data_IF_337652596841
#
_entry.id   IF_337652596841
#
_cell.length_a   1.000
_cell.length_b   1.000
_cell.length_c   1.000
_cell.angle_alpha   90.00
_cell.angle_beta   90.00
_cell.angle_gamma   90.00
#
_symmetry.space_group_name_H-M   'P 1'
#
loop_
_entity.id
_entity.type
_entity.pdbx_description
1 polymer ?
#
# COMPACT_ATOMS: atom_id res chain seq x y z
N UNK A 1 -40.23 -5.56 11.84
CA UNK A 1 -39.78 -5.91 12.59
C UNK A 1 -38.52 -4.63 11.79
N UNK A 2 -38.67 -3.39 12.02
CA UNK A 2 -37.27 -2.75 11.75
C UNK A 2 -36.32 -2.56 12.44
N UNK A 3 -35.28 -2.76 11.92
CA UNK A 3 -33.82 -2.97 12.42
C UNK A 3 -33.54 -1.37 12.57
N UNK A 4 -33.68 -0.79 13.32
CA UNK A 4 -33.52 0.76 14.13
C UNK A 4 -32.13 0.48 13.69
N UNK A 5 -31.87 1.66 12.43
CA UNK A 5 -30.19 2.18 12.27
C UNK A 5 -29.62 2.45 13.33
N UNK A 6 -29.34 1.31 14.30
CA UNK A 6 -28.19 1.71 15.17
C UNK A 6 -26.84 2.78 15.01
N UNK A 7 -26.56 3.48 15.78
CA UNK A 7 -24.77 4.05 15.81
C UNK A 7 -23.93 2.57 15.83
N UNK A 8 -23.95 2.10 14.38
CA UNK A 8 -23.00 1.05 14.49
C UNK A 8 -21.67 0.77 15.10
N UNK A 9 -21.28 1.80 14.90
CA UNK A 9 -19.99 2.51 16.09
C UNK A 9 -20.06 2.10 17.67
N UNK A 10 -20.97 2.39 18.22
CA UNK A 10 -21.40 2.38 19.10
C UNK A 10 -21.63 0.90 19.83
N UNK A 11 -22.42 0.15 18.67
CA UNK A 11 -22.72 -1.47 19.28
C UNK A 11 -21.41 -2.17 18.83
N UNK A 12 -20.58 -1.69 17.82
CA UNK A 12 -18.97 -2.62 17.83
C UNK A 12 -18.27 -1.86 19.42
N UNK A 13 -18.45 -0.92 19.92
CA UNK A 13 -17.50 -0.51 21.35
C UNK A 13 -18.10 -1.18 21.94
N UNK A 14 -19.89 -0.84 22.20
CA UNK A 14 -19.96 -1.95 23.41
C UNK A 14 -19.92 -3.55 23.20
N UNK A 15 -19.95 -3.80 21.81
CA UNK A 15 -19.70 -5.29 21.66
C UNK A 15 -18.32 -5.94 22.43
N UNK A 16 -17.27 -4.70 22.23
CA UNK A 16 -15.62 -4.79 22.66
C UNK A 16 -15.31 -4.83 24.02
N UNK A 17 -16.66 -4.38 24.73
CA UNK A 17 -16.50 -3.90 26.23
C UNK A 17 -17.11 -5.16 26.37
N UNK A 18 -18.40 -6.05 26.21
CA UNK A 18 -19.26 -7.23 26.41
C UNK A 18 -17.91 -8.59 25.90
N UNK A 19 -17.49 -8.64 25.01
CA UNK A 19 -16.86 -9.90 24.42
C UNK A 19 -14.95 -9.90 25.02
N UNK A 20 -14.56 -8.90 25.53
CA UNK A 20 -13.58 -9.17 26.38
C UNK A 20 -12.67 -9.29 25.54
N UNK A 21 -11.68 -10.61 25.83
CA UNK A 21 -10.80 -10.65 24.93
C UNK A 21 -10.59 -11.56 23.42
N UNK A 22 -11.96 -11.70 23.13
CA UNK A 22 -12.57 -12.32 21.58
C UNK A 22 -11.80 -11.94 20.77
N UNK A 23 -10.91 -11.40 19.78
CA UNK A 23 -10.37 -11.62 18.07
C UNK A 23 -12.13 -11.09 17.25
N UNK A 24 -12.90 -12.02 17.49
CA UNK A 24 -13.82 -11.97 16.32
C UNK A 24 -14.46 -10.12 16.79
N UNK A 25 -14.53 -9.81 17.16
CA UNK A 25 -15.18 -8.74 17.75
C UNK A 25 -13.71 -7.39 17.13
N UNK A 26 -12.44 -7.43 16.82
CA UNK A 26 -11.59 -7.10 16.61
C UNK A 26 -11.73 -6.02 15.45
N UNK A 27 -11.61 -8.17 14.28
CA UNK A 27 -11.62 -7.38 13.06
C UNK A 27 -12.91 -6.72 12.27
N UNK A 28 -13.81 -7.05 12.75
CA UNK A 28 -15.05 -6.03 12.32
C UNK A 28 -14.93 -4.53 12.99
N UNK A 29 -14.21 -4.38 13.83
CA UNK A 29 -14.27 -2.81 14.52
C UNK A 29 -12.70 -1.97 13.51
N UNK A 30 -11.73 -2.89 13.02
CA UNK A 30 -10.91 -2.34 12.29
C UNK A 30 -11.72 -2.10 10.99
N UNK A 31 -12.01 -3.23 10.46
CA UNK A 31 -12.92 -3.33 9.42
C UNK A 31 -14.04 -1.39 8.73
N UNK A 32 -14.54 -1.41 9.80
CA UNK A 32 -16.11 -0.50 10.05
C UNK A 32 -15.40 0.95 9.46
N UNK A 33 -13.99 1.02 10.87
CA UNK A 33 -12.64 1.89 10.66
C UNK A 33 -12.35 2.22 8.88
N UNK A 34 -11.94 1.28 8.63
CA UNK A 34 -11.08 1.13 7.46
C UNK A 34 -12.31 1.36 6.11
N UNK A 35 -13.58 1.08 6.18
CA UNK A 35 -14.88 1.23 5.20
C UNK A 35 -15.13 3.00 5.63
N UNK A 36 -14.87 3.73 6.65
CA UNK A 36 -15.55 4.82 6.56
C UNK A 36 -14.31 5.47 6.25
N UNK A 37 -13.13 4.48 5.98
CA UNK A 37 -12.22 5.93 5.19
C UNK A 37 -10.96 6.82 6.80
N UNK A 38 -11.27 6.01 8.01
CA UNK A 38 -10.56 6.74 9.01
C UNK A 38 -9.37 6.02 9.26
N UNK A 39 -8.25 6.28 8.88
CA UNK A 39 -7.49 5.53 8.37
C UNK A 39 -6.96 5.27 9.92
N UNK A 40 -6.42 6.61 10.49
CA UNK A 40 -5.94 6.79 11.75
C UNK A 40 -6.36 5.43 12.88
N UNK A 41 -8.03 5.66 13.01
CA UNK A 41 -8.21 5.23 14.16
C UNK A 41 -8.29 3.62 13.39
N UNK A 42 -8.52 3.22 11.86
CA UNK A 42 -8.77 1.75 11.71
C UNK A 42 -6.65 1.16 12.09
N UNK A 43 -5.72 1.88 12.07
CA UNK A 43 -4.65 2.10 12.37
C UNK A 43 -4.34 1.64 14.26
N UNK A 44 -5.02 2.43 14.92
CA UNK A 44 -5.04 2.87 16.19
C UNK A 44 -5.58 1.30 16.67
N UNK A 45 -6.72 0.75 15.95
CA UNK A 45 -7.21 -0.46 17.17
C UNK A 45 -6.80 -1.50 16.02
N UNK A 46 -5.97 -1.94 15.14
CA UNK A 46 -5.67 -2.80 14.33
C UNK A 46 -4.08 -2.97 15.23
N UNK A 47 -3.08 -1.94 15.65
CA UNK A 47 -2.12 -2.31 16.92
C UNK A 47 -2.57 -2.75 17.65
N UNK A 48 -3.50 -2.52 18.26
CA UNK A 48 -4.05 -3.07 19.68
C UNK A 48 -4.88 -4.47 19.38
N UNK A 49 -5.48 -4.95 18.48
CA UNK A 49 -5.65 -5.95 17.95
C UNK A 49 -4.17 -6.92 18.19
N UNK A 50 -3.18 -6.85 17.33
CA UNK A 50 -1.98 -7.03 17.05
C UNK A 50 -1.13 -7.45 18.07
N UNK A 51 -1.01 -6.46 19.22
CA UNK A 51 -0.55 -7.05 20.58
C UNK A 51 -1.11 -7.66 21.07
N UNK A 52 -2.49 -8.08 21.20
CA UNK A 52 -3.37 -9.10 21.67
C UNK A 52 -3.49 -10.42 20.65
N UNK A 53 -3.22 -10.56 19.50
CA UNK A 53 -3.42 -11.86 18.74
C UNK A 53 -2.19 -11.46 17.77
N UNK A 54 -0.60 -11.69 18.51
CA UNK A 54 0.27 -11.49 17.77
C UNK A 54 -0.05 -12.26 16.20
N UNK A 55 -0.15 -13.64 16.12
CA UNK A 55 0.23 -14.80 14.94
C UNK A 55 -1.17 -14.70 14.24
N UNK A 56 -2.02 -13.74 14.55
CA UNK A 56 -3.48 -13.76 12.97
C UNK A 56 -2.71 -12.82 12.20
N UNK A 57 -2.40 -13.42 11.31
CA UNK A 57 -1.65 -13.03 9.90
C UNK A 57 -3.51 -11.65 9.29
N UNK A 58 -4.71 -12.29 9.88
CA UNK A 58 -5.76 -11.28 9.08
C UNK A 58 -5.70 -9.73 10.11
N UNK A 59 -5.34 -9.68 10.66
CA UNK A 59 -4.82 -8.69 12.01
C UNK A 59 -3.66 -7.58 11.40
N UNK A 60 -2.30 -8.57 10.37
CA UNK A 60 -1.44 -8.01 9.95
C UNK A 60 -1.70 -7.58 8.78
N UNK A 61 -2.51 -8.21 8.00
CA UNK A 61 -2.99 -7.55 6.30
C UNK A 61 -4.17 -6.02 7.24
N UNK A 62 -4.90 -6.62 7.84
CA UNK A 62 -5.26 -5.23 8.19
C UNK A 62 -4.88 -3.55 8.44
N UNK A 63 -4.04 -4.16 9.36
CA UNK A 63 -3.01 -3.36 9.82
C UNK A 63 -2.07 -2.64 8.58
N UNK A 64 -1.33 -3.51 7.57
CA UNK A 64 -1.06 -2.98 6.67
C UNK A 64 -1.85 -2.23 5.42
N UNK A 65 -2.96 -2.80 5.57
CA UNK A 65 -4.08 -1.79 4.74
C UNK A 65 -4.02 -0.46 5.59
N UNK A 66 -4.24 -0.20 6.65
CA UNK A 66 -4.39 1.41 6.92
C UNK A 66 -2.79 1.85 7.01
N UNK A 67 -1.87 1.06 7.08
CA UNK A 67 -0.10 2.01 7.02
C UNK A 67 0.05 2.41 5.24
N UNK A 68 -0.58 1.40 4.16
CA UNK A 68 -0.27 1.70 2.80
C UNK A 68 -1.43 3.18 2.86
N UNK A 69 -2.60 3.08 3.49
CA UNK A 69 -3.57 4.14 3.36
C UNK A 69 -2.95 5.80 4.07
N UNK A 70 -2.11 5.29 4.88
CA UNK A 70 -1.44 6.60 6.01
C UNK A 70 -0.05 6.38 4.74
N UNK A 71 0.24 6.18 4.03
CA UNK A 71 1.73 6.27 3.29
C UNK A 71 2.72 5.81 3.75
N UNK A 72 2.28 4.97 4.96
CA UNK A 72 3.87 4.22 5.73
C UNK A 72 4.05 2.95 5.10
N UNK A 73 4.24 2.94 3.92
CA UNK A 73 4.85 1.94 2.93
C UNK A 73 6.19 1.25 3.71
N UNK A 74 6.97 1.81 4.40
CA UNK A 74 8.38 0.96 4.83
C UNK A 74 7.67 -0.14 6.20
N UNK A 75 6.84 0.93 7.07
CA UNK A 75 6.09 -0.51 8.36
C UNK A 75 5.27 -1.66 7.57
N UNK A 76 4.42 -1.23 6.25
CA UNK A 76 3.82 -2.10 5.82
C UNK A 76 4.51 -2.99 5.63
N UNK A 77 5.62 -3.13 3.93
CA UNK A 77 6.57 -4.09 3.62
C UNK A 77 7.12 -4.75 4.88
N UNK A 78 7.74 -4.27 5.89
CA UNK A 78 8.38 -4.76 7.09
C UNK A 78 7.40 -5.89 7.87
N UNK A 79 6.03 -5.58 7.86
CA UNK A 79 5.25 -6.61 8.51
C UNK A 79 4.68 -7.41 7.51
N UNK A 80 4.65 -7.54 5.99
CA UNK A 80 4.49 -8.44 4.82
C UNK A 80 5.50 -9.05 5.02
N UNK A 81 6.74 -8.89 4.69
CA UNK A 81 7.68 -9.78 4.59
C UNK A 81 8.09 -11.12 5.83
N UNK A 82 7.25 -10.59 6.77
CA UNK A 82 6.98 -11.61 8.10
C UNK A 82 5.79 -12.09 8.06
N UNK A 83 4.65 -11.87 7.34
CA UNK A 83 3.20 -12.92 7.66
C UNK A 83 3.09 -13.45 6.80
N UNK A 84 2.88 -14.74 7.70
CA UNK A 84 2.62 -16.05 6.58
C UNK A 84 1.34 -16.19 6.38
N UNK A 85 0.51 -15.77 5.32
CA UNK A 85 -1.00 -15.61 4.53
C UNK A 85 -0.89 -17.46 4.32
N UNK A 86 -2.14 -17.87 4.85
CA UNK A 86 -2.71 -19.42 4.65
C UNK A 86 -3.14 -19.26 3.01
N UNK A 87 -2.86 -20.47 2.30
CA UNK A 87 -3.76 -20.61 0.91
C UNK A 87 -4.69 -20.77 1.28
N UNK A 88 -5.87 -20.17 0.28
CA UNK A 88 -7.17 -19.77 0.03
C UNK A 88 -7.80 -19.09 0.89
N UNK A 89 -7.27 -18.26 2.11
CA UNK A 89 -8.01 -17.68 2.65
C UNK A 89 -6.64 -15.95 2.44
N UNK A 90 -7.55 -15.32 2.19
CA UNK A 90 -7.13 -13.37 1.52
C UNK A 90 -5.82 -13.65 0.98
N UNK A 91 -5.31 -14.74 0.46
CA UNK A 91 -4.18 -15.04 -0.81
C UNK A 91 -4.19 -13.77 -1.71
N UNK A 92 -5.24 -13.18 -2.49
CA UNK A 92 -4.79 -12.19 -3.27
C UNK A 92 -4.90 -10.98 -2.88
N UNK A 93 -5.77 -10.38 -1.67
CA UNK A 93 -5.61 -9.33 -0.49
C UNK A 93 -4.30 -8.94 -0.35
N UNK A 94 -3.66 -10.11 0.30
CA UNK A 94 -2.02 -10.14 0.82
C UNK A 94 -1.47 -9.85 -0.53
N UNK A 95 -1.46 -10.68 -1.63
CA UNK A 95 -0.74 -9.85 -2.90
C UNK A 95 -1.16 -8.52 -3.46
N UNK A 96 -1.82 -7.77 -3.42
CA UNK A 96 -2.36 -6.51 -3.46
C UNK A 96 -2.12 -5.48 -2.62
N UNK A 97 -2.14 -5.84 -0.99
CA UNK A 97 -1.16 -5.25 -0.13
C UNK A 97 0.48 -5.21 -0.70
N UNK A 98 0.63 -5.68 -0.86
CA UNK A 98 2.04 -5.99 -1.53
C UNK A 98 2.83 -5.38 -2.12
N UNK A 99 2.02 -5.57 -3.70
CA UNK A 99 2.12 -4.42 -5.21
C UNK A 99 1.67 -2.81 -4.44
N UNK A 100 0.93 -2.60 -3.42
CA UNK A 100 0.02 -1.18 -3.01
C UNK A 100 1.56 -0.75 -2.35
N UNK A 101 2.11 -1.92 -1.00
CA UNK A 101 3.07 -1.13 0.21
C UNK A 101 4.12 -0.30 -1.37
N UNK A 102 4.64 -1.57 -1.90
CA UNK A 102 6.00 -1.10 -2.74
C UNK A 102 5.58 0.05 -4.15
N UNK A 103 4.31 0.24 -4.36
CA UNK A 103 4.18 1.04 -5.47
C UNK A 103 4.05 3.02 -4.78
N UNK A 104 3.47 2.44 -3.33
CA UNK A 104 3.62 3.89 -2.99
C UNK A 104 5.37 4.13 -1.94
N UNK A 105 6.01 3.21 -1.85
CA UNK A 105 7.33 3.41 -1.64
C UNK A 105 8.25 3.96 -2.80
N UNK A 106 7.70 3.39 -3.95
CA UNK A 106 8.34 3.52 -4.86
C UNK A 106 8.21 4.81 -5.25
N UNK A 107 6.78 5.74 -5.18
CA UNK A 107 6.80 7.06 -5.36
C UNK A 107 6.98 7.88 -4.20
N UNK A 108 7.28 7.72 -2.92
CA UNK A 108 7.67 7.93 -1.53
C UNK A 108 9.51 8.57 -2.47
N UNK A 109 10.15 7.41 -2.90
CA UNK A 109 11.47 7.83 -3.73
C UNK A 109 11.61 8.28 -4.86
N UNK A 110 10.49 8.55 -5.84
CA UNK A 110 10.47 9.01 -6.88
C UNK A 110 10.26 10.64 -6.52
N UNK A 111 9.75 11.12 -5.43
CA UNK A 111 9.74 12.33 -4.83
C UNK A 111 10.73 12.89 -4.50
N UNK A 112 11.32 11.75 -3.86
CA UNK A 112 12.87 12.14 -3.32
C UNK A 112 14.08 12.11 -4.10
N UNK A 113 13.58 12.16 -5.72
CA UNK A 113 14.72 11.77 -6.52
C UNK A 113 15.37 10.53 -6.44
N UNK A 114 15.37 9.61 -6.05
CA UNK A 114 16.19 8.56 -5.51
C UNK A 114 15.37 7.54 -6.39
N UNK A 115 15.85 7.61 -7.60
CA UNK A 115 15.66 6.46 -8.97
C UNK A 115 15.91 5.11 -8.81
N UNK A 116 17.02 5.18 -8.00
CA UNK A 116 17.10 3.96 -7.68
C UNK A 116 16.71 3.05 -6.77
N UNK A 117 16.47 3.46 -6.18
CA UNK A 117 15.14 2.88 -5.02
C UNK A 117 14.01 2.91 -5.42
N UNK A 118 13.21 3.43 -6.35
CA UNK A 118 11.86 3.68 -7.09
C UNK A 118 11.81 2.46 -7.60
N UNK A 119 13.05 1.81 -8.71
CA UNK A 119 12.77 0.81 -9.57
C UNK A 119 12.68 -0.56 -8.34
N UNK A 120 13.29 -0.43 -7.03
CA UNK A 120 13.82 -1.58 -6.44
C UNK A 120 12.31 -2.46 -5.69
N UNK A 121 11.84 -1.40 -5.15
CA UNK A 121 10.37 -1.13 -5.00
C UNK A 121 9.60 -1.91 -6.06
N UNK A 122 9.27 -0.68 -7.74
CA UNK A 122 8.94 -1.59 -8.73
C UNK A 122 9.36 -3.17 -9.00
N UNK A 123 9.98 -3.18 -8.87
CA UNK A 123 10.54 -4.63 -9.11
C UNK A 123 10.39 -5.66 -8.23
N UNK A 124 10.12 -5.13 -6.96
CA UNK A 124 10.00 -5.97 -6.20
C UNK A 124 8.34 -6.04 -5.66
N UNK A 125 7.32 -4.72 -6.20
CA UNK A 125 6.11 -4.81 -6.83
C UNK A 125 5.48 -5.89 -7.97
N UNK A 126 6.50 -6.08 -8.27
CA UNK A 126 6.45 -7.68 -9.56
C UNK A 126 6.31 -9.29 -9.62
N UNK A 127 6.87 -9.23 -7.93
CA UNK A 127 6.95 -10.49 -7.59
C UNK A 127 6.08 -11.03 -6.65
N UNK A 128 6.15 -12.49 -6.98
CA UNK A 128 4.77 -13.00 -5.75
C UNK A 128 5.39 -13.77 -4.69
N UNK A 129 5.53 -13.14 -3.39
CA UNK A 129 6.45 -14.00 -2.30
C UNK A 129 5.11 -15.03 -2.31
N UNK A 130 5.97 -16.34 -1.84
CA UNK A 130 4.87 -17.18 -1.35
C UNK A 130 4.21 -17.30 -0.19
N UNK A 131 5.03 -17.19 0.53
CA UNK A 131 4.54 -16.86 2.04
C UNK A 131 3.77 -15.92 1.87
N UNK A 132 2.96 -15.09 0.79
CA UNK A 132 1.78 -13.93 1.24
C UNK A 132 0.55 -14.98 0.36
N UNK A 133 0.65 -16.40 0.54
CA UNK A 133 -0.49 -17.09 0.09
C UNK A 133 -1.07 -17.14 -1.75
N UNK A 134 -0.34 -16.88 -1.88
CA UNK A 134 -1.18 -16.69 -4.05
C UNK A 134 0.42 -16.72 -4.42
N UNK A 135 0.31 -17.43 -5.30
CA UNK A 135 1.33 -18.09 -6.38
C UNK A 135 0.87 -17.11 -7.63
N UNK A 136 2.20 -16.90 -8.31
CA UNK A 136 1.81 -16.09 -9.67
C UNK A 136 0.62 -16.67 -10.44
N UNK A 137 -0.31 -16.07 -11.41
CA UNK A 137 -1.14 -16.71 -11.95
C UNK A 137 -0.21 -16.29 -13.49
N UNK A 138 -1.08 -17.37 -14.62
CA UNK A 138 -0.71 -17.19 -15.39
C UNK A 138 -0.09 -16.15 -16.48
N UNK A 139 -1.50 -15.30 -16.32
CA UNK A 139 -1.40 -13.91 -17.38
C UNK A 139 -2.04 -12.57 -15.98
N UNK A 140 -1.02 -12.18 -15.03
CA UNK A 140 -1.03 -10.99 -14.33
C UNK A 140 -1.25 -10.06 -14.82
N UNK A 141 -2.31 -9.13 -14.15
CA UNK A 141 -2.32 -7.65 -14.74
C UNK A 141 -0.25 -7.09 -14.22
N UNK A 142 0.61 -6.81 -14.77
CA UNK A 142 1.16 -5.93 -14.65
C UNK A 142 1.72 -4.73 -14.84
N UNK A 143 0.57 -4.02 -15.88
CA UNK A 143 0.80 -2.83 -17.07
C UNK A 143 1.47 -1.42 -16.06
N UNK A 144 1.02 -1.03 -15.03
CA UNK A 144 1.07 -0.02 -14.33
C UNK A 144 2.00 0.17 -13.80
N UNK A 145 2.83 -1.26 -13.23
CA UNK A 145 4.37 -1.20 -12.57
C UNK A 145 4.99 -1.05 -13.62
N UNK A 146 5.19 -1.66 -14.81
CA UNK A 146 5.71 -1.77 -16.16
C UNK A 146 5.79 -0.30 -16.94
N UNK A 147 4.25 0.00 -16.66
CA UNK A 147 4.87 1.61 -17.45
C UNK A 147 5.44 2.64 -16.09
N UNK A 148 5.47 2.19 -14.77
CA UNK A 148 6.42 3.12 -14.07
C UNK A 148 8.01 3.11 -13.87
N UNK A 149 7.98 2.04 -13.95
CA UNK A 149 9.41 1.18 -14.23
C UNK A 149 10.11 2.25 -15.66
N UNK A 150 9.31 2.25 -16.70
CA UNK A 150 9.94 2.62 -17.98
C UNK A 150 10.00 4.15 -17.71
N UNK A 151 9.30 4.95 -16.87
CA UNK A 151 9.04 6.30 -16.74
C UNK A 151 10.79 6.52 -16.05
N UNK A 152 10.87 5.68 -14.95
CA UNK A 152 11.62 5.81 -13.73
C UNK A 152 13.08 5.77 -14.44
N UNK A 153 13.28 4.76 -15.20
CA UNK A 153 14.42 4.40 -16.26
C UNK A 153 15.14 5.54 -17.24
N UNK A 154 13.99 6.02 -18.29
CA UNK A 154 14.03 7.47 -18.69
C UNK A 154 14.62 8.37 -17.71
N UNK A 155 13.93 8.60 -16.69
CA UNK A 155 14.60 9.77 -15.67
C UNK A 155 15.89 9.48 -14.77
N UNK A 156 16.36 8.14 -15.05
CA UNK A 156 17.63 7.77 -14.65
C UNK A 156 18.90 7.68 -15.61
N UNK A 157 18.39 7.81 -16.79
CA UNK A 157 18.97 7.85 -17.78
C UNK A 157 19.47 9.34 -18.39
N UNK A 158 18.54 10.25 -18.17
CA UNK A 158 18.93 11.45 -17.97
C UNK A 158 19.45 11.68 -16.14
N UNK A 159 19.62 11.54 -15.57
CA UNK A 159 19.98 11.80 -14.58
C UNK A 159 22.30 11.48 -14.49
N UNK A 160 22.41 10.34 -15.42
CA UNK A 160 23.72 9.88 -15.75
C UNK A 160 24.42 10.77 -16.88
N UNK A 161 23.47 10.98 -17.61
CA UNK A 161 23.50 12.20 -18.91
C UNK A 161 23.56 14.00 -18.14
N UNK A 162 24.49 14.00 -17.08
CA UNK A 162 25.11 15.18 -16.71
C UNK A 162 25.96 16.26 -17.85
N UNK A 163 26.04 16.92 -18.25
CA UNK A 163 26.21 17.20 -19.79
C UNK A 163 27.97 17.76 -19.84
N UNK A 164 28.23 16.28 -20.65
CA UNK A 164 29.66 17.00 -21.15
C UNK A 164 29.28 16.52 -22.92
N UNK A 165 28.62 17.94 -23.60
CA UNK A 165 29.19 17.85 -24.94
C UNK A 165 27.73 18.47 -25.41
N UNK A 166 28.07 19.96 -26.02
CA UNK A 166 27.49 20.46 -27.45
C UNK A 166 26.31 20.80 -27.78
N UNK A 167 26.57 22.72 -27.87
CA UNK A 167 25.35 23.40 -28.33
C UNK A 167 24.24 22.56 -29.00
N UNK A 168 23.02 22.04 -28.08
CA UNK A 168 21.69 22.16 -28.56
C UNK A 168 20.76 23.48 -27.55
N UNK A 169 20.10 23.93 -28.54
CA UNK A 169 19.42 25.18 -28.05
C UNK A 169 18.14 24.84 -26.69
N UNK A 170 18.38 26.21 -26.14
CA UNK A 170 17.82 25.20 -24.52
C UNK A 170 16.24 25.09 -24.56
N UNK A 171 16.37 23.71 -24.26
CA UNK A 171 15.00 23.19 -24.18
C UNK A 171 14.05 23.85 -23.15
N UNK A 172 12.63 24.74 -23.45
CA UNK A 172 11.59 25.80 -22.87
C UNK A 172 11.67 24.60 -21.62
N UNK A 173 12.02 25.01 -20.37
CA UNK A 173 11.97 24.38 -18.96
C UNK A 173 10.23 24.64 -18.50
N UNK A 174 9.72 25.70 -18.98
CA UNK A 174 8.04 25.64 -18.83
C UNK A 174 7.63 24.21 -19.33
N UNK A 175 7.23 23.48 -20.34
CA UNK A 175 6.59 23.06 -20.94
C UNK A 175 6.99 21.44 -20.08
N UNK A 176 7.91 21.03 -19.38
CA UNK A 176 8.13 19.95 -18.92
C UNK A 176 7.46 19.66 -17.38
N UNK A 177 7.77 20.19 -16.46
CA UNK A 177 6.75 21.04 -15.50
C UNK A 177 5.07 21.20 -15.59
N UNK A 178 4.95 21.39 -16.49
CA UNK A 178 3.32 21.81 -16.64
C UNK A 178 2.88 19.77 -16.72
N UNK A 179 3.51 19.19 -17.55
CA UNK A 179 2.94 17.94 -17.82
C UNK A 179 3.22 17.19 -16.44
N UNK A 180 3.77 16.89 -15.67
CA UNK A 180 3.90 16.27 -14.18
C UNK A 180 3.01 16.89 -13.55
N UNK A 181 2.67 18.00 -13.48
CA UNK A 181 2.03 18.26 -12.54
C UNK A 181 0.00 18.31 -12.60
N UNK A 182 0.09 18.01 -14.05
CA UNK A 182 -1.09 17.56 -15.18
C UNK A 182 -1.78 16.29 -14.67
N UNK A 183 -0.76 15.30 -14.57
CA UNK A 183 -0.74 13.82 -14.73
C UNK A 183 -0.53 13.36 -12.81
N UNK A 184 0.00 14.18 -11.94
CA UNK A 184 -0.12 14.06 -10.13
C UNK A 184 -1.88 14.33 -10.00
N UNK A 185 -2.30 15.66 -10.34
CA UNK A 185 -3.47 16.10 -10.00
C UNK A 185 -4.68 15.20 -11.01
N UNK A 186 -4.70 14.57 -11.95
CA UNK A 186 -5.71 13.39 -12.27
C UNK A 186 -5.82 12.39 -11.97
N UNK A 187 -4.94 12.22 -11.09
CA UNK A 187 -4.86 10.45 -10.29
C UNK A 187 -5.74 10.37 -8.66
N UNK A 188 -6.64 11.45 -8.34
CA UNK A 188 -6.87 12.18 -7.20
C UNK A 188 -8.61 12.21 -7.60
#
# INVERSE_FOLDING_TARGET
MELAGGDAEADLLQAERLAGADRNIRIPIVRYYQQKRRWSDALAASERARERFPSDFNLDLLHVRSLVNLDRAAEAIAILDKTHVLPSENSRESHQLYVQAHTVAAFTAIESSRFDGAYAHLEAALEWPEHLGQGKPYDPDERLIRFLMAWVDERRGRSTQSPARGNLPPADPKRADDLDQKLLRRAL
#
